data_IF_668161735687
#
_entry.id   IF_668161735687
#
_cell.length_a   1.000
_cell.length_b   1.000
_cell.length_c   1.000
_cell.angle_alpha   90.00
_cell.angle_beta   90.00
_cell.angle_gamma   90.00
#
_symmetry.space_group_name_H-M   'P 1'
#
loop_
_entity.id
_entity.type
_entity.pdbx_description
1 polymer ?
#
# COMPACT_ATOMS: atom_id res chain seq x y z
N UNK A 1 -9.85 22.76 18.29
CA UNK A 1 -9.68 21.31 19.09
C UNK A 1 -7.84 21.58 18.65
N UNK A 2 -7.44 20.71 19.25
CA UNK A 2 -5.73 20.25 18.71
C UNK A 2 -5.96 18.88 18.57
N UNK A 3 -5.52 18.41 17.26
CA UNK A 3 -4.99 17.18 16.98
C UNK A 3 -4.36 15.97 18.10
N UNK A 4 -5.33 15.01 18.72
CA UNK A 4 -4.51 14.15 19.35
C UNK A 4 -4.16 13.26 18.53
N UNK A 5 -3.28 12.58 19.44
CA UNK A 5 -1.70 11.95 19.14
C UNK A 5 -2.50 10.99 18.05
N UNK A 6 -3.67 10.36 18.65
CA UNK A 6 -4.14 9.00 18.01
C UNK A 6 -4.93 9.50 16.59
N UNK A 7 -5.48 10.82 16.48
CA UNK A 7 -5.69 11.27 14.82
C UNK A 7 -4.99 11.97 14.15
N UNK A 8 -3.40 11.73 14.73
CA UNK A 8 -2.50 12.28 13.95
C UNK A 8 -1.99 10.85 13.36
N UNK A 9 -1.52 9.88 14.39
CA UNK A 9 -1.38 8.61 13.73
C UNK A 9 -2.65 7.72 12.77
N UNK A 10 -3.81 7.99 12.56
CA UNK A 10 -5.31 7.92 12.01
C UNK A 10 -4.77 8.40 10.35
N UNK A 11 -4.70 9.73 10.72
CA UNK A 11 -4.27 10.28 9.42
C UNK A 11 -3.24 9.78 8.66
N UNK A 12 -2.08 9.90 9.46
CA UNK A 12 -1.05 8.99 8.78
C UNK A 12 -1.12 7.91 7.73
N UNK A 13 -2.17 6.95 8.99
CA UNK A 13 -2.45 5.50 8.46
C UNK A 13 -3.44 5.97 6.74
N UNK A 14 -4.09 6.66 6.75
CA UNK A 14 -5.46 6.91 5.50
C UNK A 14 -4.62 7.33 4.20
N UNK A 15 -3.13 8.48 5.09
CA UNK A 15 -2.18 8.72 3.67
C UNK A 15 -1.51 7.74 3.38
N UNK A 16 -0.60 7.04 4.07
CA UNK A 16 -0.30 6.00 3.77
C UNK A 16 -0.72 5.01 2.74
N UNK A 17 -2.14 4.73 2.75
CA UNK A 17 -2.91 3.54 2.20
C UNK A 17 -3.09 4.28 0.96
N UNK A 18 -3.61 5.37 0.53
CA UNK A 18 -4.19 6.08 -0.41
C UNK A 18 -2.66 6.67 -1.13
N UNK A 19 -1.16 6.41 -1.16
CA UNK A 19 -0.37 6.81 -1.36
C UNK A 19 0.04 5.65 -2.31
N UNK A 20 -0.15 4.28 -1.09
CA UNK A 20 0.29 3.14 -1.73
C UNK A 20 -0.40 2.31 -2.73
N UNK A 21 -1.68 2.60 -2.66
CA UNK A 21 -2.70 2.49 -3.50
C UNK A 21 -2.27 3.11 -5.02
N UNK A 22 -2.10 4.43 -4.83
CA UNK A 22 -2.22 4.85 -6.28
C UNK A 22 -0.12 4.66 -6.95
N UNK A 23 0.80 4.40 -6.04
CA UNK A 23 1.61 3.58 -5.91
C UNK A 23 1.63 2.46 -6.97
N UNK A 24 0.84 1.44 -6.04
CA UNK A 24 -0.07 -0.26 -7.17
C UNK A 24 -0.43 0.26 -8.66
N UNK A 25 -1.40 0.97 -8.28
CA UNK A 25 -1.82 1.63 -9.76
C UNK A 25 -1.03 1.87 -10.72
N UNK A 26 -0.01 3.04 -10.25
CA UNK A 26 1.16 3.69 -11.27
C UNK A 26 2.18 2.44 -11.98
N UNK A 27 2.31 1.72 -10.41
CA UNK A 27 3.13 0.67 -11.17
C UNK A 27 2.78 -0.57 -12.14
N UNK A 28 1.05 -0.81 -12.02
CA UNK A 28 0.56 -1.74 -12.79
C UNK A 28 0.28 -1.16 -14.38
N UNK A 29 0.21 0.41 -14.04
CA UNK A 29 -0.24 0.73 -15.63
C UNK A 29 1.33 1.43 -16.29
N UNK A 30 2.35 1.54 -15.37
CA UNK A 30 3.68 1.03 -16.04
C UNK A 30 4.19 0.08 -16.24
N UNK A 31 3.58 -1.43 -16.34
CA UNK A 31 4.06 -2.81 -16.89
C UNK A 31 4.60 -2.62 -18.47
N UNK A 32 5.55 -2.91 -18.85
CA UNK A 32 5.85 -3.23 -20.60
C UNK A 32 4.82 -3.93 -20.72
N UNK A 33 4.31 -4.17 -22.17
CA UNK A 33 3.48 -5.02 -22.39
C UNK A 33 4.24 -6.25 -22.30
N UNK A 34 2.88 -7.52 -22.48
CA UNK A 34 3.71 -8.87 -21.89
C UNK A 34 5.16 -9.42 -22.76
N UNK A 35 5.13 -9.11 -23.88
CA UNK A 35 6.29 -9.04 -25.04
C UNK A 35 7.73 -8.51 -24.88
N UNK A 36 7.45 -7.75 -23.46
CA UNK A 36 8.33 -6.41 -23.41
C UNK A 36 9.95 -7.74 -22.90
N UNK A 37 11.07 -7.75 -23.27
CA UNK A 37 12.19 -8.25 -22.61
C UNK A 37 12.33 -8.12 -21.02
N UNK A 38 12.28 -7.19 -20.64
CA UNK A 38 11.92 -6.50 -19.30
C UNK A 38 10.92 -6.79 -18.57
N UNK A 39 9.54 -7.24 -19.34
CA UNK A 39 8.59 -7.43 -18.67
C UNK A 39 8.61 -8.67 -17.29
N UNK A 40 8.94 -9.76 -17.65
CA UNK A 40 9.82 -10.81 -16.40
C UNK A 40 9.79 -9.96 -15.17
N UNK A 41 10.96 -9.02 -15.42
CA UNK A 41 11.69 -8.54 -13.82
C UNK A 41 10.85 -7.86 -13.59
N UNK A 42 10.18 -6.83 -14.27
CA UNK A 42 9.00 -5.72 -14.08
C UNK A 42 7.89 -6.24 -12.89
N UNK A 43 7.68 -7.51 -13.49
CA UNK A 43 7.12 -8.38 -12.83
C UNK A 43 7.23 -9.09 -11.95
N UNK A 44 8.22 -9.41 -11.13
CA UNK A 44 8.77 -10.10 -10.23
C UNK A 44 8.72 -8.88 -9.26
N UNK A 45 9.37 -7.77 -9.55
CA UNK A 45 9.42 -6.65 -8.76
C UNK A 45 8.04 -5.75 -8.29
N UNK A 46 6.69 -6.13 -9.16
CA UNK A 46 5.74 -5.58 -8.63
C UNK A 46 5.37 -6.83 -7.93
N UNK A 47 5.18 -8.46 -7.89
CA UNK A 47 5.11 -9.54 -6.92
C UNK A 47 5.30 -9.45 -5.92
N UNK A 48 6.54 -9.25 -5.64
CA UNK A 48 7.33 -8.51 -4.70
C UNK A 48 6.70 -7.86 -3.85
N UNK A 49 6.81 -6.54 -4.48
CA UNK A 49 6.15 -5.42 -3.87
C UNK A 49 4.48 -5.00 -3.31
N UNK A 50 3.97 -5.98 -4.02
CA UNK A 50 2.68 -6.19 -3.58
C UNK A 50 2.40 -7.35 -2.37
N UNK A 51 3.14 -8.29 -2.08
CA UNK A 51 3.37 -9.59 -1.25
C UNK A 51 4.00 -8.57 -0.17
N UNK A 52 4.83 -7.49 -0.04
CA UNK A 52 5.30 -7.01 1.55
C UNK A 52 3.67 -5.92 1.53
N UNK A 53 3.37 -5.55 0.68
CA UNK A 53 2.69 -4.43 1.16
C UNK A 53 1.35 -5.10 1.92
N UNK A 54 0.73 -6.63 1.30
CA UNK A 54 -0.23 -7.23 1.99
C UNK A 54 0.02 -7.30 3.24
N UNK A 55 1.57 -7.85 3.48
CA UNK A 55 1.85 -8.16 5.10
C UNK A 55 1.77 -7.35 6.01
N UNK A 56 2.29 -5.71 5.34
CA UNK A 56 2.38 -4.81 6.18
C UNK A 56 0.57 -3.88 6.23
N UNK A 57 -0.06 -4.73 5.51
CA UNK A 57 -1.82 -4.42 5.33
C UNK A 57 -2.42 -5.29 6.35
N UNK A 58 -2.16 -6.28 6.55
CA UNK A 58 -2.48 -7.27 7.21
C UNK A 58 -1.94 -7.16 8.81
N UNK A 59 -1.05 -6.56 8.85
CA UNK A 59 -0.55 -6.55 10.41
C UNK A 59 -1.12 -4.73 10.70
N UNK A 60 -2.07 -4.40 10.14
CA UNK A 60 -3.40 -3.54 10.48
C UNK A 60 -4.56 -3.78 11.00
N UNK A 61 -5.13 -4.18 11.97
CA UNK A 61 -6.12 -4.55 12.77
C UNK A 61 -7.35 -4.04 11.46
N UNK A 62 -8.23 -5.14 11.30
CA UNK A 62 -9.56 -5.29 10.50
C UNK A 62 -10.66 -4.34 10.83
N UNK A 63 -10.79 -3.83 11.75
CA UNK A 63 -11.54 -3.09 12.48
C UNK A 63 -11.24 -1.61 13.98
N UNK A 64 -11.81 -1.15 12.45
CA UNK A 64 -11.68 0.48 13.21
C UNK A 64 -11.40 0.69 15.07
N UNK A 65 -12.22 0.08 15.41
CA UNK A 65 -12.48 -0.19 16.84
C UNK A 65 -11.70 -0.97 17.75
N UNK A 66 -10.72 -1.84 16.55
CA UNK A 66 -9.89 -2.26 17.39
C UNK A 66 -8.06 -1.83 16.99
N UNK A 67 -8.43 -0.41 16.56
CA UNK A 67 -7.36 0.50 16.57
C UNK A 67 -7.51 1.32 18.26
N UNK A 68 -8.93 1.32 19.37
CA UNK A 68 -9.18 2.24 19.99
C UNK A 68 -9.89 1.33 21.40
N UNK A 69 -9.16 0.75 21.50
CA UNK A 69 -9.63 -0.16 23.57
C UNK A 69 -10.68 1.91 24.10
#
# INVERSE_FOLDING_TARGET
>A
MEPTLENIQAFKHARWRVRFTARLIALNEGLSTRDSPSWGEERVEYENRHLLAKQELAAFPKDWSSLYP
#
